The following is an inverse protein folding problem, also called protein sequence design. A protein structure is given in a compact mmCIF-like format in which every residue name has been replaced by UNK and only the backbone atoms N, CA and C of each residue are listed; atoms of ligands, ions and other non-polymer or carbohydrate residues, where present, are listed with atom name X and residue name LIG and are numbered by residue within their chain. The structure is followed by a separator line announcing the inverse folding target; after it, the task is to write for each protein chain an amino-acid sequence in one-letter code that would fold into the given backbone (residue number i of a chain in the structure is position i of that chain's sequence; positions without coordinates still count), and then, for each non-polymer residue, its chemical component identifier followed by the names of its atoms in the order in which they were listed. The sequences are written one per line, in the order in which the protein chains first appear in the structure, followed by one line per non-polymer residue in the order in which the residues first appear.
data_IF_178995868354
#
_entry.id   IF_178995868354
#
_cell.length_a   1.000
_cell.length_b   1.000
_cell.length_c   1.000
_cell.angle_alpha   90.00
_cell.angle_beta   90.00
_cell.angle_gamma   90.00
#
_symmetry.space_group_name_H-M   'P 1'
#
loop_
_entity.id
_entity.type
_entity.pdbx_description
1 polymer ?
#
# COMPACT_ATOMS: atom_id res chain seq x y z
N UNK A 1 4.25 4.21 -12.95
CA UNK A 1 5.17 3.31 -12.86
C UNK A 1 6.17 3.19 -14.21
N UNK A 2 5.23 2.80 -16.02
CA UNK A 2 6.28 2.97 -16.64
C UNK A 2 6.92 4.33 -17.13
N UNK A 3 6.14 5.52 -17.10
CA UNK A 3 6.77 6.58 -17.45
C UNK A 3 8.31 6.78 -16.12
N UNK A 4 7.80 6.42 -15.27
CA UNK A 4 8.47 6.81 -13.42
C UNK A 4 9.61 5.72 -13.61
N UNK A 5 9.24 4.65 -14.39
CA UNK A 5 10.78 3.21 -13.92
C UNK A 5 11.44 3.47 -14.93
N UNK A 6 10.92 3.53 -16.38
CA UNK A 6 11.46 3.24 -17.52
C UNK A 6 12.15 1.96 -17.45
N UNK A 7 13.30 1.55 -18.10
CA UNK A 7 13.72 0.82 -18.84
C UNK A 7 14.09 -0.09 -17.52
N UNK A 8 14.31 -0.07 -16.07
CA UNK A 8 14.10 -0.71 -15.02
C UNK A 8 13.03 -1.55 -14.73
N UNK A 9 11.81 -1.39 -15.25
CA UNK A 9 10.34 -2.21 -15.44
C UNK A 9 10.51 -2.77 -16.89
N UNK A 10 10.90 -4.50 -16.51
CA UNK A 10 10.11 -5.26 -17.50
C UNK A 10 9.53 -5.34 -18.43
N UNK A 11 9.58 -5.37 -19.62
CA UNK A 11 8.17 -5.28 -20.59
C UNK A 11 7.81 -6.66 -20.56
N UNK A 12 6.45 -6.85 -20.40
CA UNK A 12 5.58 -8.30 -20.76
C UNK A 12 5.51 -8.06 -22.20
N UNK A 13 6.24 -9.27 -22.43
CA UNK A 13 5.39 -9.63 -24.25
C UNK A 13 4.60 -9.80 -24.64
N UNK A 14 3.42 -10.05 -25.82
CA UNK A 14 1.80 -10.37 -25.57
C UNK A 14 1.75 -11.08 -25.40
N UNK A 15 2.23 -12.56 -25.46
CA UNK A 15 2.15 -14.17 -24.67
C UNK A 15 1.95 -13.70 -23.16
N UNK A 16 2.96 -13.23 -22.20
CA UNK A 16 3.04 -13.08 -21.09
C UNK A 16 1.92 -12.17 -20.54
N UNK A 17 1.64 -10.76 -21.32
CA UNK A 17 0.50 -10.30 -21.30
C UNK A 17 -0.93 -10.68 -20.89
N UNK A 18 -1.30 -11.32 -22.12
CA UNK A 18 -2.36 -12.64 -22.45
C UNK A 18 -2.45 -13.48 -21.03
N UNK A 19 -1.36 -13.72 -20.78
CA UNK A 19 -1.32 -15.11 -19.57
C UNK A 19 -1.76 -14.57 -17.88
N UNK A 20 -1.43 -13.46 -18.16
CA UNK A 20 -1.83 -12.63 -16.83
C UNK A 20 -2.89 -11.90 -16.45
N UNK A 21 -3.21 -11.50 -17.96
CA UNK A 21 -4.77 -10.40 -18.09
C UNK A 21 -5.36 -11.65 -17.89
N UNK A 22 -6.90 -10.86 -16.77
CA UNK A 22 -8.00 -11.82 -16.12
C UNK A 22 -7.43 -13.86 -15.52
N UNK A 23 -6.04 -13.17 -15.02
CA UNK A 23 -6.13 -15.02 -14.28
C UNK A 23 -5.92 -14.75 -12.16
N UNK A 24 -6.89 -13.69 -12.15
CA UNK A 24 -7.40 -13.80 -10.61
C UNK A 24 -8.38 -13.99 -10.49
N UNK A 25 -8.89 -15.27 -9.93
CA UNK A 25 -10.42 -15.62 -9.51
C UNK A 25 -10.91 -14.86 -8.47
N UNK A 26 -9.90 -14.50 -7.45
CA UNK A 26 -10.22 -13.71 -6.30
C UNK A 26 -8.82 -13.10 -5.93
N UNK A 27 -9.08 -11.72 -5.30
CA UNK A 27 -8.08 -11.04 -4.70
C UNK A 27 -8.09 -11.00 -3.02
N UNK A 28 -7.17 -11.43 -2.92
CA UNK A 28 -6.52 -11.44 -1.43
C UNK A 28 -5.79 -10.16 -0.59
N UNK A 29 -6.81 -9.70 0.28
CA UNK A 29 -5.95 -7.83 0.56
C UNK A 29 -5.61 -7.93 1.85
N UNK A 30 -4.41 -7.79 2.33
CA UNK A 30 -3.70 -7.52 3.17
C UNK A 30 -4.17 -6.35 4.04
N UNK A 31 -4.95 -5.49 4.32
CA UNK A 31 -4.42 -3.71 5.03
C UNK A 31 -4.33 -3.98 6.52
N UNK A 32 -3.69 -3.09 6.73
CA UNK A 32 -3.17 -3.01 8.01
C UNK A 32 -3.37 -1.42 7.98
N UNK A 33 -2.89 -0.48 7.28
CA UNK A 33 -2.79 0.73 7.66
C UNK A 33 -3.11 2.02 6.52
N UNK A 34 -2.90 3.08 6.41
CA UNK A 34 -2.96 3.87 5.68
C UNK A 34 -1.94 5.09 6.00
N UNK A 35 -1.61 6.12 4.71
CA UNK A 35 -0.45 7.00 5.28
C UNK A 35 -1.10 8.39 4.30
N UNK A 36 -0.39 9.47 4.84
CA UNK A 36 -0.53 10.69 3.78
C UNK A 36 0.71 10.43 2.86
N UNK A 37 0.16 11.07 1.55
CA UNK A 37 1.07 10.88 0.31
C UNK A 37 1.04 12.25 0.18
N UNK A 38 2.50 13.13 -0.26
CA UNK A 38 2.78 14.28 -0.58
C UNK A 38 3.74 13.75 -1.97
N UNK A 39 3.41 14.85 -3.15
CA UNK A 39 4.49 14.79 -4.36
C UNK A 39 5.85 15.52 -4.10
N UNK A 40 6.74 14.68 -4.79
CA UNK A 40 7.83 14.96 -4.95
C UNK A 40 8.07 15.47 -6.03
N UNK A 41 8.64 16.42 -6.10
CA UNK A 41 8.75 17.25 -7.46
C UNK A 41 9.85 17.09 -8.38
N UNK A 42 10.82 16.90 -7.90
CA UNK A 42 12.09 16.50 -7.84
C UNK A 42 12.58 14.82 -8.05
N UNK A 43 13.21 14.32 -9.04
CA UNK A 43 13.52 12.90 -9.00
C UNK A 43 14.92 12.88 -8.48
N UNK A 44 15.18 12.11 -6.93
CA UNK A 44 16.90 11.46 -7.20
C UNK A 44 17.28 10.66 -8.14
N UNK A 45 17.85 11.21 -8.26
CA UNK A 45 19.03 10.87 -10.09
C UNK A 45 20.00 9.94 -9.25
N UNK A 46 20.48 9.99 -8.28
CA UNK A 46 21.43 9.58 -7.58
C UNK A 46 21.32 8.02 -7.10
N UNK A 47 20.47 8.15 -5.89
CA UNK A 47 20.38 7.34 -5.39
C UNK A 47 19.14 6.37 -5.86
N UNK A 48 18.72 5.72 -6.79
CA UNK A 48 17.37 5.25 -7.58
C UNK A 48 16.95 4.33 -6.60
N UNK A 49 15.76 3.88 -6.54
CA UNK A 49 15.05 2.86 -5.82
C UNK A 49 13.91 2.67 -5.62
N UNK A 50 13.30 1.29 -5.78
CA UNK A 50 11.92 1.24 -5.56
C UNK A 50 11.08 2.23 -5.36
N UNK A 51 11.47 2.41 -3.75
CA UNK A 51 10.54 3.53 -2.80
C UNK A 51 10.32 4.93 -3.20
N UNK A 52 11.42 5.55 -3.75
CA UNK A 52 11.75 6.94 -4.95
C UNK A 52 10.76 6.65 -6.55
N UNK A 53 10.58 5.64 -6.57
CA UNK A 53 10.11 6.03 -8.25
C UNK A 53 8.57 6.14 -8.20
N UNK A 54 7.70 6.24 -7.11
CA UNK A 54 6.45 6.77 -7.09
C UNK A 54 6.11 8.47 -7.22
N UNK A 55 7.60 8.92 -7.02
CA UNK A 55 7.93 10.40 -6.58
C UNK A 55 6.73 11.10 -5.50
N UNK A 56 6.57 9.87 -4.88
CA UNK A 56 5.48 10.49 -3.42
C UNK A 56 5.98 9.89 -2.04
N UNK A 57 5.97 11.07 -1.44
CA UNK A 57 6.35 10.95 0.43
C UNK A 57 5.33 10.11 1.25
N UNK A 58 5.66 9.13 2.22
CA UNK A 58 4.54 8.45 2.68
C UNK A 58 4.63 8.96 3.89
N UNK A 59 3.83 9.24 4.76
CA UNK A 59 4.09 9.62 6.40
C UNK A 59 2.86 9.24 6.88
N UNK A 60 3.04 8.76 8.17
CA UNK A 60 1.83 9.09 9.03
C UNK A 60 1.21 10.27 9.82
N UNK A 61 2.87 11.23 10.24
CA UNK A 61 2.89 12.52 10.25
C UNK A 61 2.77 13.71 9.30
N UNK A 62 1.75 14.86 9.34
CA UNK A 62 1.46 15.67 8.37
C UNK A 62 1.21 16.84 9.04
N UNK A 63 2.90 17.62 9.39
CA UNK A 63 2.88 18.98 10.23
C UNK A 63 2.06 18.35 11.81
N UNK A 64 2.77 17.46 12.27
CA UNK A 64 2.05 17.27 13.79
C UNK A 64 1.13 16.50 13.92
N UNK A 65 0.07 16.34 12.64
CA UNK A 65 -0.34 15.60 12.72
C UNK A 65 -1.05 14.35 12.85
N UNK A 66 -0.78 13.11 13.08
CA UNK A 66 -1.26 11.62 12.99
C UNK A 66 -2.29 11.18 12.16
N UNK A 67 -2.07 10.66 11.47
CA UNK A 67 -3.26 9.78 10.28
C UNK A 67 -4.44 9.61 11.45
N UNK A 68 -3.89 8.65 12.52
CA UNK A 68 -4.72 7.91 13.67
C UNK A 68 -3.49 7.52 14.92
N UNK A 69 -4.30 7.24 15.55
CA UNK A 69 -3.17 6.42 17.02
C UNK A 69 -2.52 5.31 16.41
N UNK A 70 -0.88 5.49 16.78
CA UNK A 70 0.02 4.49 16.22
C UNK A 70 -0.72 3.41 17.39
N UNK A 71 -0.06 2.05 16.67
CA UNK A 71 0.38 0.71 17.19
C UNK A 71 1.48 0.80 18.29
N UNK A 72 1.92 -0.71 18.37
CA UNK A 72 2.88 -0.67 19.10
C UNK A 72 4.31 -1.19 17.86
N UNK A 73 3.80 -1.54 17.11
CA UNK A 73 4.62 -1.24 15.66
C UNK A 73 4.38 0.30 14.75
N UNK A 74 5.82 0.82 15.31
CA UNK A 74 5.95 2.02 14.90
C UNK A 74 5.29 2.60 13.12
N UNK A 75 5.50 1.55 12.35
CA UNK A 75 4.75 1.83 10.83
C UNK A 75 3.36 1.43 10.90
N UNK A 76 2.31 1.15 12.22
CA UNK A 76 1.39 0.58 11.96
C UNK A 76 0.60 1.68 12.99
N UNK A 77 -0.41 2.45 12.25
CA UNK A 77 -1.78 3.37 12.68
C UNK A 77 -2.90 2.93 11.80
N UNK A 78 -4.35 3.04 13.10
CA UNK A 78 -5.36 2.66 13.15
C UNK A 78 -6.29 2.87 12.03
N UNK A 79 -5.90 3.23 11.15
CA UNK A 79 -7.02 3.86 9.90
C UNK A 79 -7.50 2.99 9.16
N UNK A 80 -9.59 2.41 9.55
CA UNK A 80 -10.33 2.15 9.12
C UNK A 80 -11.06 2.42 8.02
N UNK A 81 -11.10 3.78 7.69
CA UNK A 81 -11.90 4.71 6.81
C UNK A 81 -10.72 4.24 5.23
N UNK A 82 -9.47 4.07 5.34
CA UNK A 82 -8.62 3.64 4.21
C UNK A 82 -9.23 2.38 3.87
N UNK A 83 -9.48 1.13 4.34
CA UNK A 83 -9.84 0.19 3.88
C UNK A 83 -11.29 0.27 3.17
N UNK A 84 -12.41 0.91 3.74
CA UNK A 84 -12.91 0.99 2.97
C UNK A 84 -13.17 1.93 1.60
N UNK A 85 -12.10 3.00 1.72
CA UNK A 85 -12.21 3.96 0.94
C UNK A 85 -10.99 2.90 -0.73
N UNK A 86 -10.13 1.92 -0.30
CA UNK A 86 -9.65 1.08 -0.56
C UNK A 86 -10.57 0.10 -1.77
N UNK A 87 -11.49 -0.34 -0.87
CA UNK A 87 -12.12 -1.80 -1.04
C UNK A 87 -13.33 -1.15 -2.47
N UNK A 88 -13.30 0.72 -2.27
CA UNK A 88 -14.66 1.16 -3.35
C UNK A 88 -13.42 1.23 -4.87
N UNK A 89 -12.27 2.00 -3.61
CA UNK A 89 -11.74 2.19 -5.50
C UNK A 89 -11.34 0.67 -6.29
N UNK A 90 -11.02 -0.91 -5.81
CA UNK A 90 -11.05 -1.40 -6.52
C UNK A 90 -12.04 -2.22 -6.87
N UNK A 91 -13.54 -1.24 -6.61
CA UNK A 91 -15.06 -1.70 -7.13
C UNK A 91 -14.87 -1.10 -8.43
N UNK A 92 -14.69 0.28 -8.03
CA UNK A 92 -14.86 1.27 -9.41
C UNK A 92 -14.12 0.97 -10.51
N UNK A 93 -12.71 0.74 -10.41
CA UNK A 93 -11.48 0.57 -11.11
C UNK A 93 -11.01 -1.12 -11.78
N UNK A 94 -11.22 -1.80 -11.22
CA UNK A 94 -11.04 -3.43 -11.22
C UNK A 94 -12.28 -4.56 -11.29
N UNK A 95 -13.05 -4.14 -12.12
CA UNK A 95 -14.37 -5.07 -12.41
C UNK A 95 -14.75 -6.09 -11.08
N UNK A 96 -14.49 -4.95 -9.53
CA UNK A 96 -15.39 -5.20 -8.67
C UNK A 96 -15.21 -7.27 -8.24
N UNK A 97 -13.89 -7.46 -8.42
CA UNK A 97 -13.76 -9.00 -7.89
C UNK A 97 -13.95 -9.58 -6.88
N UNK A 98 -14.45 -10.50 -6.77
CA UNK A 98 -14.09 -11.38 -5.16
C UNK A 98 -13.01 -10.79 -4.34
N UNK A 99 -13.11 -10.26 -3.31
CA UNK A 99 -12.47 -9.69 -2.59
C UNK A 99 -12.37 -10.58 -0.81
N UNK A 100 -11.49 -11.52 -0.20
CA UNK A 100 -11.45 -11.76 0.71
C UNK A 100 -10.02 -10.26 1.73
N UNK A 101 -10.56 -10.43 2.95
CA UNK A 101 -9.73 -9.96 3.68
C UNK A 101 -8.43 -10.66 3.98
N UNK A 102 -7.00 -11.42 3.76
CA UNK A 102 -6.83 -11.99 4.09
C UNK A 102 -5.57 -11.96 5.51
N UNK A 103 -5.18 -10.91 5.67
CA UNK A 103 -4.67 -10.31 6.89
C UNK A 103 -5.22 -8.34 7.12
N UNK A 104 -5.83 -8.72 8.69
CA UNK A 104 -5.86 -7.37 9.13
C UNK A 104 -5.30 -7.88 10.22
N UNK A 105 -4.70 -6.69 11.33
CA UNK A 105 -4.49 -7.09 12.78
C UNK A 105 -3.98 -5.81 13.24
N UNK A 106 -4.13 -5.89 14.78
CA UNK A 106 -3.14 -4.88 15.24
C UNK A 106 -1.96 -5.52 16.31
N UNK A 107 -1.08 -4.94 16.53
CA UNK A 107 -0.10 -5.19 17.60
C UNK A 107 0.03 -4.52 18.60
N UNK A 108 0.72 -5.00 19.89
CA UNK A 108 0.22 -4.23 21.36
C UNK A 108 1.61 -4.40 22.10
N UNK A 109 2.19 -3.62 23.03
CA UNK A 109 2.67 -3.13 23.59
C UNK A 109 3.25 -4.40 24.25
N UNK A 110 4.60 -5.09 24.73
CA UNK A 110 4.81 -6.01 25.66
C UNK A 110 3.80 -5.69 27.14
N UNK A 111 2.97 -6.40 27.67
CA UNK A 111 2.65 -6.23 28.74
C UNK A 111 2.57 -6.94 29.75
N UNK A 112 4.24 -7.43 30.53
CA UNK A 112 4.32 -8.06 31.82
C UNK A 112 3.12 -8.46 32.61
N UNK A 113 2.49 -7.69 32.74
CA UNK A 113 1.66 -7.73 34.06
C UNK A 113 0.17 -8.37 33.44
N UNK A 114 0.01 -8.62 32.30
CA UNK A 114 -1.22 -9.34 31.62
C UNK A 114 -0.58 -11.16 31.84
N UNK A 115 -2.13 -11.61 32.09
CA UNK A 115 -2.05 -12.88 32.45
C UNK A 115 -1.96 -13.91 31.07
N UNK A 116 -0.95 -14.62 31.27
CA UNK A 116 -0.74 -15.49 29.81
C UNK A 116 -2.22 -16.10 29.15
#
# INVERSE_FOLDING_TARGET
MRTLVGERLPKFSKKESMMVKGSLDFLGLNYYTAFYAANVVVANSVNISYSADSLANQTSDRKGILICPPAASSWLHVYPRGLRDLLIYVKENYNNPTIYITENGVDELNNSTLPL
#
